data_IF_046237822584
#
_entry.id   IF_046237822584
#
_cell.length_a   1.000
_cell.length_b   1.000
_cell.length_c   1.000
_cell.angle_alpha   90.00
_cell.angle_beta   90.00
_cell.angle_gamma   90.00
#
_symmetry.space_group_name_H-M   'P 1'
#
loop_
_entity.id
_entity.type
_entity.pdbx_description
1 polymer ?
#
# COMPACT_ATOMS: atom_id res chain seq x y z
N UNK A 1 2.62 -34.13 -70.59
CA UNK A 1 3.00 -33.59 -69.44
C UNK A 1 3.20 -35.03 -68.71
N UNK A 2 3.79 -35.27 -67.81
CA UNK A 2 4.37 -36.68 -67.09
C UNK A 2 3.53 -36.77 -66.25
N UNK A 3 2.43 -38.66 -66.12
CA UNK A 3 2.00 -38.70 -65.02
C UNK A 3 1.91 -38.84 -64.23
N UNK A 4 3.54 -38.60 -63.45
CA UNK A 4 3.83 -38.36 -62.14
C UNK A 4 3.83 -37.01 -61.81
N UNK A 5 4.02 -36.08 -62.71
CA UNK A 5 3.62 -34.47 -62.27
C UNK A 5 2.13 -34.54 -61.69
N UNK A 6 1.21 -34.86 -62.66
CA UNK A 6 -0.10 -34.89 -61.92
C UNK A 6 -0.36 -35.79 -60.78
N UNK A 7 -0.14 -36.67 -60.51
CA UNK A 7 -0.09 -37.59 -59.14
C UNK A 7 0.68 -36.88 -58.18
N UNK A 8 1.28 -36.54 -58.56
CA UNK A 8 2.57 -35.75 -57.58
C UNK A 8 1.42 -34.33 -57.02
N UNK A 9 1.14 -33.50 -58.05
CA UNK A 9 0.35 -32.25 -57.84
C UNK A 9 -1.19 -32.39 -56.64
N UNK A 10 -1.92 -33.60 -57.18
CA UNK A 10 -2.84 -34.60 -56.31
C UNK A 10 -2.60 -34.59 -55.24
N UNK A 11 -1.44 -35.64 -54.95
CA UNK A 11 -1.16 -35.67 -53.74
C UNK A 11 -0.69 -34.74 -52.45
N UNK A 12 -0.20 -33.39 -52.81
CA UNK A 12 0.29 -31.97 -52.60
C UNK A 12 -0.87 -31.57 -52.46
N UNK A 13 -1.67 -31.43 -52.75
CA UNK A 13 -3.40 -30.89 -52.91
C UNK A 13 -4.01 -31.01 -51.24
N UNK A 14 -4.42 -32.74 -51.79
CA UNK A 14 -4.59 -33.80 -50.55
C UNK A 14 -4.28 -32.92 -49.27
N UNK A 15 -3.46 -33.03 -49.44
CA UNK A 15 -2.30 -33.05 -47.89
C UNK A 15 -2.66 -31.43 -47.33
N UNK A 16 -2.25 -30.41 -48.28
CA UNK A 16 -2.36 -28.90 -48.38
C UNK A 16 -3.93 -28.88 -47.30
N UNK A 17 -4.73 -29.52 -48.57
CA UNK A 17 -6.15 -29.22 -47.81
C UNK A 17 -6.46 -29.45 -46.48
N UNK A 18 -6.04 -30.81 -46.15
CA UNK A 18 -6.10 -31.49 -44.96
C UNK A 18 -5.40 -30.95 -43.50
N UNK A 19 -4.53 -30.43 -43.89
CA UNK A 19 -3.68 -29.21 -42.97
C UNK A 19 -4.62 -27.97 -42.81
N UNK A 20 -5.24 -27.44 -43.79
CA UNK A 20 -5.46 -26.79 -43.46
C UNK A 20 -7.18 -26.74 -42.31
N UNK A 21 -7.97 -27.34 -42.83
CA UNK A 21 -9.33 -28.31 -41.91
C UNK A 21 -8.92 -28.37 -40.59
N UNK A 22 -8.02 -29.50 -40.21
CA UNK A 22 -7.53 -29.48 -39.07
C UNK A 22 -6.82 -28.39 -38.41
N UNK A 23 -6.25 -26.93 -39.08
CA UNK A 23 -5.90 -25.91 -37.96
C UNK A 23 -6.72 -25.03 -37.88
N UNK A 24 -8.25 -24.84 -38.63
CA UNK A 24 -9.11 -24.19 -38.41
C UNK A 24 -9.66 -24.42 -36.58
N UNK A 25 -9.60 -25.62 -36.27
CA UNK A 25 -10.01 -25.86 -34.64
C UNK A 25 -9.35 -25.26 -34.06
N UNK A 26 -8.08 -25.07 -34.03
CA UNK A 26 -7.10 -24.12 -32.83
C UNK A 26 -7.46 -22.77 -32.49
N UNK A 27 -7.68 -22.07 -33.58
CA UNK A 27 -8.68 -20.59 -33.57
C UNK A 27 -9.93 -20.42 -33.17
N UNK A 28 -10.39 -21.34 -32.43
CA UNK A 28 -11.93 -21.32 -32.33
C UNK A 28 -11.98 -21.50 -30.99
N UNK A 29 -13.90 -21.47 -30.23
CA UNK A 29 -14.16 -21.19 -29.09
C UNK A 29 -12.59 -21.79 -27.71
N UNK A 30 -12.06 -22.57 -28.23
CA UNK A 30 -11.45 -23.24 -26.98
C UNK A 30 -10.02 -22.98 -27.83
N UNK A 31 -9.54 -21.84 -28.14
CA UNK A 31 -8.10 -21.93 -28.71
C UNK A 31 -6.78 -21.98 -27.77
N UNK A 32 -5.94 -22.62 -27.92
CA UNK A 32 -4.89 -22.42 -26.38
C UNK A 32 -4.58 -21.33 -25.89
N UNK A 33 -5.01 -20.22 -26.83
CA UNK A 33 -4.20 -18.23 -26.27
C UNK A 33 -5.37 -17.80 -25.87
N UNK A 34 -6.96 -18.34 -25.79
CA UNK A 34 -7.52 -17.93 -24.91
C UNK A 34 -7.95 -18.71 -23.30
N UNK A 35 -6.51 -19.63 -23.84
CA UNK A 35 -6.23 -20.11 -22.23
C UNK A 35 -5.04 -19.72 -21.17
N UNK A 36 -4.60 -18.51 -21.89
CA UNK A 36 -3.15 -17.47 -21.83
C UNK A 36 -3.90 -16.39 -20.59
N UNK A 37 -4.00 -16.63 -19.56
CA UNK A 37 -4.70 -15.52 -18.67
C UNK A 37 -3.28 -14.65 -17.87
N UNK A 38 -3.68 -13.12 -17.66
CA UNK A 38 -2.61 -12.71 -17.59
C UNK A 38 -1.99 -13.26 -15.87
N UNK A 39 -0.12 -12.80 -15.51
CA UNK A 39 -0.20 -13.55 -14.26
C UNK A 39 -0.54 -12.65 -13.21
N UNK A 40 -1.25 -11.93 -13.12
CA UNK A 40 -1.53 -11.23 -11.71
C UNK A 40 -3.46 -10.89 -11.78
N UNK A 41 -4.12 -11.28 -10.20
CA UNK A 41 -5.00 -11.87 -10.44
C UNK A 41 -6.09 -10.93 -11.63
N UNK A 42 -7.43 -11.31 -11.68
CA UNK A 42 -8.25 -10.82 -12.48
C UNK A 42 -9.76 -11.60 -11.73
N UNK A 43 -10.54 -10.94 -11.86
CA UNK A 43 -11.81 -11.64 -11.84
C UNK A 43 -12.92 -10.68 -12.22
N UNK A 44 -14.23 -11.24 -12.49
CA UNK A 44 -15.48 -10.61 -13.18
C UNK A 44 -16.79 -10.87 -12.24
N UNK A 45 -17.29 -9.43 -12.11
CA UNK A 45 -18.45 -10.09 -11.06
C UNK A 45 -19.73 -9.17 -11.19
N UNK A 46 -20.89 -9.23 -11.64
CA UNK A 46 -21.33 -8.63 -12.62
C UNK A 46 -20.74 -7.77 -13.80
N UNK A 47 -20.94 -6.41 -13.51
CA UNK A 47 -20.18 -5.82 -14.96
C UNK A 47 -19.08 -5.19 -14.29
N UNK A 48 -18.32 -5.82 -12.75
CA UNK A 48 -17.43 -5.24 -12.39
C UNK A 48 -16.22 -6.09 -13.02
N UNK A 49 -14.78 -5.58 -13.58
CA UNK A 49 -13.81 -6.61 -13.82
C UNK A 49 -12.84 -5.89 -12.72
N UNK A 50 -12.13 -6.50 -12.35
CA UNK A 50 -11.25 -6.40 -11.53
C UNK A 50 -9.81 -7.08 -12.29
N UNK A 51 -8.87 -6.38 -12.96
CA UNK A 51 -7.36 -6.96 -13.42
C UNK A 51 -6.44 -6.18 -12.63
N UNK A 52 -5.11 -6.89 -12.86
CA UNK A 52 -3.73 -6.45 -12.09
C UNK A 52 -3.87 -6.46 -10.35
N UNK A 53 -4.50 -7.04 -9.93
CA UNK A 53 -4.43 -6.70 -8.54
C UNK A 53 -3.42 -7.66 -7.92
N UNK A 54 -2.79 -6.78 -7.25
CA UNK A 54 -1.41 -7.18 -6.51
C UNK A 54 -1.64 -6.28 -4.79
N UNK A 55 -0.80 -6.72 -3.64
CA UNK A 55 -0.24 -6.35 -2.78
C UNK A 55 0.66 -5.62 -3.02
N UNK A 56 1.77 -4.73 -2.61
CA UNK A 56 2.26 -4.12 -2.20
C UNK A 56 3.43 -3.96 -1.33
N UNK A 57 4.39 -4.58 -0.70
CA UNK A 57 4.66 -4.65 0.73
C UNK A 57 5.91 -3.41 0.73
N UNK A 58 6.35 -3.03 1.95
CA UNK A 58 8.14 -2.15 1.79
C UNK A 58 9.07 -3.19 1.05
N UNK A 59 9.84 -2.72 0.61
CA UNK A 59 11.20 -2.92 0.30
C UNK A 59 12.07 -3.87 0.96
N UNK A 60 11.93 -2.95 2.48
CA UNK A 60 12.55 -3.80 3.61
C UNK A 60 12.03 -4.90 4.07
N UNK A 61 12.59 -5.69 4.09
CA UNK A 61 11.54 -7.03 5.51
C UNK A 61 11.82 -6.97 6.58
N UNK A 62 12.47 -5.92 7.25
CA UNK A 62 12.30 -5.46 8.45
C UNK A 62 11.30 -4.29 8.75
N UNK A 63 10.81 -3.78 7.48
CA UNK A 63 9.57 -2.66 7.66
C UNK A 63 8.23 -2.99 8.07
N UNK A 64 8.25 -2.32 9.35
CA UNK A 64 6.98 -2.44 9.53
C UNK A 64 5.60 -1.37 8.89
N UNK A 65 6.14 -0.40 7.83
CA UNK A 65 5.32 0.35 6.76
C UNK A 65 4.10 0.38 6.63
N UNK A 66 3.42 0.83 5.63
CA UNK A 66 2.18 0.53 5.42
C UNK A 66 2.60 -0.34 3.58
N UNK A 67 1.50 -1.13 3.59
CA UNK A 67 1.71 -1.95 2.24
C UNK A 67 0.36 -1.04 1.20
N UNK A 68 -0.04 -1.25 -0.01
CA UNK A 68 -0.33 -0.91 -0.93
C UNK A 68 -0.95 -1.75 -1.64
N UNK A 69 -2.96 -1.82 -1.87
CA UNK A 69 -3.45 -2.65 -3.08
C UNK A 69 -3.04 -1.83 -4.28
N UNK A 70 -2.70 -2.69 -5.65
CA UNK A 70 -2.61 -2.00 -6.64
C UNK A 70 -3.51 -2.71 -7.42
N UNK A 71 -4.62 -2.10 -8.33
CA UNK A 71 -5.58 -3.05 -9.13
C UNK A 71 -6.31 -1.96 -10.52
N UNK A 72 -6.38 -2.52 -11.39
CA UNK A 72 -7.61 -1.57 -12.09
C UNK A 72 -8.69 -2.13 -11.99
N UNK A 73 -9.69 -0.79 -12.06
CA UNK A 73 -11.25 -1.74 -11.75
C UNK A 73 -11.92 -0.83 -13.14
N UNK A 74 -12.56 -1.94 -13.57
CA UNK A 74 -13.60 -1.88 -14.61
C UNK A 74 -14.84 -1.67 -14.50
N UNK A 75 -15.82 -0.70 -15.41
CA UNK A 75 -17.18 -0.79 -14.55
C UNK A 75 -17.35 -0.98 -16.34
N UNK A 76 -17.96 -2.39 -16.84
CA UNK A 76 -18.56 -2.71 -18.09
C UNK A 76 -20.36 -2.09 -17.85
N UNK A 77 -20.84 -2.19 -17.01
CA UNK A 77 -22.36 -1.62 -16.70
C UNK A 77 -22.49 -0.26 -17.66
N UNK A 78 -23.80 0.35 -17.50
CA UNK A 78 -24.51 2.03 -17.66
C UNK A 78 -24.39 2.60 -16.75
N UNK A 79 -24.20 2.36 -14.96
CA UNK A 79 -24.44 2.81 -14.28
C UNK A 79 -22.82 2.90 -13.50
N UNK A 80 -22.65 4.40 -12.72
CA UNK A 80 -21.62 4.78 -11.87
C UNK A 80 -21.49 4.22 -10.66
N UNK A 81 -19.99 3.33 -10.31
CA UNK A 81 -19.91 2.32 -9.57
C UNK A 81 -19.56 3.32 -8.34
N UNK A 82 -19.48 3.34 -7.24
CA UNK A 82 -18.15 3.50 -5.90
C UNK A 82 -17.34 2.44 -5.23
N UNK A 83 -16.70 2.71 -5.16
CA UNK A 83 -15.56 1.46 -4.51
C UNK A 83 -15.70 2.32 -2.65
N UNK A 84 -16.19 2.14 -2.63
CA UNK A 84 -16.39 1.80 -0.49
C UNK A 84 -15.23 1.37 0.28
N UNK A 85 -15.19 0.42 0.07
CA UNK A 85 -13.98 -0.04 0.98
C UNK A 85 -13.07 -1.55 0.12
N UNK A 86 -11.52 -1.57 0.34
CA UNK A 86 -10.78 -2.68 0.12
C UNK A 86 -9.91 -3.54 1.56
N UNK A 87 -11.00 -4.62 1.74
CA UNK A 87 -10.02 -5.25 2.98
C UNK A 87 -9.30 -6.72 2.54
N UNK A 88 -9.00 -7.04 3.53
CA UNK A 88 -8.20 -8.36 3.33
C UNK A 88 -8.49 -9.55 4.53
N UNK A 89 -9.40 -9.91 4.32
CA UNK A 89 -10.36 -10.88 5.41
C UNK A 89 -9.25 -12.06 5.45
N UNK A 90 -9.27 -12.61 7.03
CA UNK A 90 -8.30 -13.07 7.61
C UNK A 90 -7.20 -12.46 8.29
N UNK A 91 -6.83 -11.15 7.83
CA UNK A 91 -5.85 -10.32 8.56
C UNK A 91 -6.45 -9.09 9.31
N UNK A 92 -7.91 -8.93 9.62
CA UNK A 92 -8.79 -8.45 9.63
C UNK A 92 -8.46 -6.59 9.52
N UNK A 93 -7.25 -6.50 8.43
CA UNK A 93 -7.33 -5.12 8.15
C UNK A 93 -8.28 -4.70 6.83
N UNK A 94 -8.01 -3.58 6.67
CA UNK A 94 -9.14 -2.24 6.02
C UNK A 94 -8.21 -1.64 5.14
N UNK A 95 -7.81 -1.04 3.96
CA UNK A 95 -7.37 -0.10 3.33
C UNK A 95 -8.13 0.96 3.71
N UNK A 96 -7.27 1.99 3.86
CA UNK A 96 -7.00 3.45 4.25
C UNK A 96 -7.54 4.14 2.60
N UNK A 97 -8.81 4.35 1.73
CA UNK A 97 -8.98 5.17 0.58
C UNK A 97 -8.87 6.00 0.15
N UNK A 98 -7.80 6.59 -0.57
CA UNK A 98 -7.91 8.24 -1.00
C UNK A 98 -8.35 8.25 -2.42
N UNK A 99 -9.35 9.37 -2.70
CA UNK A 99 -9.15 9.90 -4.56
C UNK A 99 -7.62 10.11 -4.61
N UNK A 100 -7.52 9.95 -6.59
CA UNK A 100 -6.51 10.99 -6.90
C UNK A 100 -6.79 12.07 -6.66
N UNK A 101 -5.75 13.56 -6.92
CA UNK A 101 -6.14 14.85 -6.86
C UNK A 101 -7.10 15.32 -7.78
N UNK A 102 -8.11 16.17 -7.44
CA UNK A 102 -9.30 16.38 -7.82
C UNK A 102 -10.47 15.40 -8.29
N UNK A 103 -9.98 13.70 -7.89
CA UNK A 103 -10.98 13.05 -8.49
C UNK A 103 -11.92 12.44 -7.35
N UNK A 104 -12.47 11.12 -7.81
CA UNK A 104 -13.32 10.61 -6.29
C UNK A 104 -12.99 8.97 -6.61
N UNK A 105 -12.84 8.16 -6.10
CA UNK A 105 -13.02 6.70 -5.85
C UNK A 105 -14.53 5.83 -6.76
N UNK A 106 -14.98 6.64 -8.11
CA UNK A 106 -16.17 5.96 -8.65
C UNK A 106 -15.45 5.55 -9.65
N UNK A 107 -15.64 4.50 -10.16
CA UNK A 107 -15.94 3.48 -11.64
C UNK A 107 -16.79 4.10 -12.30
N UNK A 108 -16.56 5.01 -13.55
CA UNK A 108 -17.58 5.20 -14.10
C UNK A 108 -18.37 4.66 -14.90
N UNK A 109 -19.55 4.19 -15.45
CA UNK A 109 -19.94 3.76 -16.35
C UNK A 109 -19.66 3.66 -17.71
N UNK A 110 -18.93 2.48 -18.27
CA UNK A 110 -18.28 1.80 -18.91
C UNK A 110 -16.47 2.18 -18.83
N UNK A 111 -16.22 2.92 -18.44
CA UNK A 111 -15.23 3.44 -17.52
C UNK A 111 -13.90 2.55 -16.41
N UNK A 112 -12.68 3.29 -15.64
CA UNK A 112 -12.11 2.52 -15.28
C UNK A 112 -11.61 3.31 -13.81
N UNK A 113 -10.73 2.96 -12.57
CA UNK A 113 -10.33 3.54 -11.50
C UNK A 113 -9.19 2.72 -11.72
N UNK A 114 -8.23 3.65 -11.64
CA UNK A 114 -6.89 2.99 -11.13
C UNK A 114 -6.34 3.11 -9.54
N UNK A 115 -6.42 2.07 -8.81
CA UNK A 115 -5.64 2.23 -7.62
C UNK A 115 -4.52 2.01 -7.19
N UNK A 116 -3.64 2.71 -7.05
CA UNK A 116 -2.03 2.57 -6.72
C UNK A 116 -1.43 2.86 -7.90
N UNK A 117 0.22 3.52 -7.86
CA UNK A 117 1.14 4.38 -8.25
C UNK A 117 0.91 5.66 -7.74
N UNK A 118 1.73 6.66 -8.23
CA UNK A 118 1.53 8.23 -8.52
C UNK A 118 0.56 8.72 -9.46
N UNK A 119 -0.27 9.49 -8.59
CA UNK A 119 -1.21 10.74 -9.08
C UNK A 119 -2.60 9.20 -9.43
N UNK A 120 -2.33 8.31 -8.88
CA UNK A 120 -4.20 7.48 -8.75
C UNK A 120 -4.94 7.37 -7.40
N UNK A 121 -5.13 6.82 -7.74
CA UNK A 121 -6.28 6.63 -5.88
C UNK A 121 -5.30 5.59 -5.15
N UNK A 122 -5.60 5.93 -3.99
CA UNK A 122 -4.42 4.92 -3.43
C UNK A 122 -5.74 4.31 -2.33
N UNK A 123 -4.87 2.45 -2.30
CA UNK A 123 -5.53 1.86 -1.22
C UNK A 123 -4.56 1.32 -0.04
N UNK A 124 -4.01 2.50 1.05
CA UNK A 124 -2.95 1.45 2.05
C UNK A 124 -3.83 1.01 3.14
N UNK A 125 -3.16 0.26 3.53
CA UNK A 125 -2.84 -0.66 4.49
C UNK A 125 -1.74 -0.76 5.66
N UNK A 126 -2.06 -0.11 6.38
CA UNK A 126 -1.37 0.54 7.74
C UNK A 126 -0.87 -0.81 9.01
N UNK A 127 0.27 -0.53 8.53
CA UNK A 127 1.09 -1.95 9.62
C UNK A 127 0.61 -3.19 8.92
N UNK A 128 1.34 -3.33 8.22
CA UNK A 128 1.29 -4.70 7.13
C UNK A 128 1.61 -5.76 7.27
N UNK A 129 3.34 -5.44 7.62
CA UNK A 129 4.13 -6.72 7.91
C UNK A 129 3.55 -7.97 8.41
N UNK A 130 3.00 -7.58 9.34
CA UNK A 130 2.29 -9.13 9.93
C UNK A 130 1.24 -9.62 9.48
N UNK A 131 0.66 -8.60 8.76
CA UNK A 131 -0.64 -8.99 8.04
C UNK A 131 -0.26 -9.83 6.87
N UNK A 132 0.44 -9.24 6.05
CA UNK A 132 0.97 -10.02 4.40
C UNK A 132 2.36 -9.74 4.03
N UNK A 133 2.39 -11.11 3.64
CA UNK A 133 4.26 -11.83 3.73
C UNK A 133 4.34 -11.90 2.08
N UNK A 134 5.24 -11.55 1.92
CA UNK A 134 6.08 -11.45 0.64
C UNK A 134 5.93 -12.97 -0.26
N UNK A 135 5.68 -12.97 -1.54
CA UNK A 135 4.70 -14.31 -2.15
C UNK A 135 3.93 -14.87 -1.96
N UNK A 136 2.90 -14.49 -0.88
CA UNK A 136 2.05 -14.74 -0.31
C UNK A 136 0.85 -14.83 -1.75
N UNK A 137 -0.26 -15.47 -1.91
CA UNK A 137 -1.61 -15.11 -2.11
C UNK A 137 -2.81 -14.85 -1.20
N UNK A 138 -2.78 -13.27 -1.35
CA UNK A 138 -3.14 -12.64 -0.09
C UNK A 138 -4.96 -12.54 -0.90
N UNK A 139 -6.19 -12.86 -0.09
CA UNK A 139 -7.73 -12.65 -0.37
C UNK A 139 -7.89 -11.12 -0.14
N UNK A 140 -8.17 -10.33 -1.19
CA UNK A 140 -8.35 -9.23 -1.65
C UNK A 140 -9.94 -9.24 -1.52
N UNK A 141 -10.63 -8.58 -0.97
CA UNK A 141 -12.14 -8.05 -1.09
C UNK A 141 -12.28 -6.20 -1.26
N UNK A 142 -12.79 -6.13 -2.64
CA UNK A 142 -13.38 -5.02 -3.11
C UNK A 142 -14.80 -4.70 -2.88
N UNK A 143 -15.45 -3.86 -2.69
CA UNK A 143 -16.97 -3.48 -2.05
C UNK A 143 -17.59 -2.14 -3.10
N UNK A 144 -18.12 -2.42 -3.64
CA UNK A 144 -18.84 -1.48 -4.65
C UNK A 144 -20.75 -1.34 -4.29
N UNK A 145 -21.00 0.06 -4.31
CA UNK A 145 -22.16 0.31 -4.22
C UNK A 145 -22.63 -0.44 -4.34
N UNK A 146 -23.09 -1.12 -5.72
CA UNK A 146 -24.65 -1.65 -6.05
C UNK A 146 -24.03 -2.89 -6.20
N UNK A 147 -22.46 -3.35 -7.08
CA UNK A 147 -22.20 -4.82 -7.18
C UNK A 147 -22.18 -5.11 -6.29
N UNK A 148 -21.75 -5.12 -5.04
CA UNK A 148 -21.39 -5.77 -3.70
C UNK A 148 -20.17 -6.33 -3.68
N UNK A 149 -19.54 -7.02 -3.11
CA UNK A 149 -18.35 -7.63 -2.86
C UNK A 149 -17.80 -8.49 -4.06
N UNK A 150 -16.43 -7.94 -4.48
CA UNK A 150 -15.75 -8.97 -5.45
C UNK A 150 -14.57 -9.10 -4.54
N UNK A 151 -14.41 -10.23 -4.96
CA UNK A 151 -13.20 -11.27 -4.20
C UNK A 151 -12.27 -11.73 -4.78
N UNK A 152 -10.90 -11.97 -4.82
CA UNK A 152 -10.24 -12.89 -5.80
C UNK A 152 -8.39 -12.73 -4.68
N UNK A 153 -7.55 -13.40 -4.80
CA UNK A 153 -6.49 -13.48 -4.29
C UNK A 153 -5.19 -13.01 -5.24
N UNK A 154 -4.71 -11.80 -4.87
CA UNK A 154 -3.26 -11.20 -5.30
C UNK A 154 -2.35 -11.68 -4.50
N UNK A 155 -1.62 -11.78 -5.67
CA UNK A 155 -0.09 -11.66 -5.10
C UNK A 155 0.91 -10.93 -3.73
N UNK A 156 1.42 -10.94 -3.58
CA UNK A 156 2.07 -10.21 -2.56
C UNK A 156 3.41 -9.83 -3.28
N UNK A 157 3.88 -8.53 -3.47
CA UNK A 157 4.96 -8.30 -3.67
C UNK A 157 5.85 -7.30 -3.07
N UNK A 158 7.09 -7.43 -2.72
CA UNK A 158 7.38 -5.96 -2.37
C UNK A 158 7.82 -4.99 -3.34
N UNK A 159 8.12 -3.77 -2.97
CA UNK A 159 8.22 -2.23 -3.52
C UNK A 159 9.70 -2.03 -4.49
N UNK A 160 10.14 -3.24 -5.04
CA UNK A 160 11.42 -3.66 -5.70
C UNK A 160 11.22 -3.26 -7.03
N UNK A 161 12.15 -3.67 -7.84
CA UNK A 161 12.26 -3.70 -9.65
C UNK A 161 11.19 -2.67 -9.77
N UNK A 162 10.39 -3.76 -10.57
CA UNK A 162 8.88 -3.01 -11.44
C UNK A 162 8.06 -2.59 -10.67
N UNK A 163 8.07 -3.06 -9.37
CA UNK A 163 7.04 -2.40 -8.47
C UNK A 163 7.57 -1.11 -7.36
N UNK A 164 8.85 -0.71 -7.57
CA UNK A 164 9.19 1.09 -7.06
C UNK A 164 8.13 1.66 -6.99
N UNK A 165 7.71 1.77 -8.43
CA UNK A 165 6.54 3.07 -8.49
C UNK A 165 5.35 3.02 -8.08
N UNK A 166 4.71 1.55 -7.23
CA UNK A 166 3.50 0.89 -7.31
C UNK A 166 3.37 0.70 -5.59
N UNK A 167 4.31 1.14 -5.01
CA UNK A 167 4.60 0.52 -3.68
C UNK A 167 4.12 1.46 -2.55
N UNK A 168 4.63 1.66 -1.49
CA UNK A 168 3.64 2.74 -1.02
C UNK A 168 4.76 3.67 -0.65
N UNK A 169 4.54 5.08 -0.84
CA UNK A 169 5.14 6.79 -0.64
C UNK A 169 5.80 6.51 0.42
N UNK A 170 5.04 6.06 1.46
CA UNK A 170 5.80 6.44 3.22
C UNK A 170 6.87 5.41 3.36
N UNK A 171 7.72 5.52 3.41
CA UNK A 171 8.68 4.22 3.49
C UNK A 171 9.32 4.73 4.68
N UNK A 172 8.74 3.70 6.03
CA UNK A 172 9.34 4.56 7.07
C UNK A 172 10.82 3.94 7.83
N UNK A 173 11.59 4.80 8.37
CA UNK A 173 12.90 4.63 8.71
C UNK A 173 13.12 3.30 9.22
N UNK A 174 14.40 2.71 8.82
CA UNK A 174 14.84 1.37 9.32
C UNK A 174 14.88 1.46 10.85
N UNK A 175 15.47 0.43 11.78
CA UNK A 175 15.61 0.20 12.65
C UNK A 175 16.72 1.25 12.93
N UNK A 176 17.62 2.15 13.53
CA UNK A 176 19.00 2.95 13.72
C UNK A 176 19.24 3.69 12.37
N UNK A 177 18.27 3.98 11.91
CA UNK A 177 18.33 4.97 10.57
C UNK A 177 18.08 6.18 11.54
N UNK A 178 19.45 7.30 11.92
CA UNK A 178 19.06 8.45 12.57
C UNK A 178 18.27 9.38 10.96
N UNK A 179 17.18 9.92 11.70
CA UNK A 179 16.52 10.57 10.97
C UNK A 179 17.19 12.23 10.42
N UNK A 180 17.89 12.20 9.24
CA UNK A 180 18.37 13.34 8.63
C UNK A 180 16.93 14.05 8.12
N UNK A 181 16.88 14.72 9.17
CA UNK A 181 16.57 16.09 9.05
C UNK A 181 16.92 17.26 8.54
N UNK A 182 16.21 17.12 6.73
CA UNK A 182 16.68 17.81 5.71
C UNK A 182 16.23 19.33 6.78
N UNK A 183 17.20 20.08 7.31
CA UNK A 183 17.17 21.70 7.49
C UNK A 183 17.05 22.31 6.22
N UNK A 184 16.31 22.37 5.36
CA UNK A 184 16.26 24.05 4.62
C UNK A 184 16.65 25.23 5.23
N UNK A 185 17.87 25.73 5.39
CA UNK A 185 18.21 27.02 6.44
C UNK A 185 17.39 28.10 5.61
N UNK A 186 15.92 28.53 6.31
CA UNK A 186 15.48 29.89 5.88
C UNK A 186 15.97 30.99 6.44
N UNK A 187 17.55 31.05 6.03
CA UNK A 187 17.82 33.05 6.58
C UNK A 187 17.11 33.90 5.37
N UNK A 188 16.72 34.55 6.15
CA UNK A 188 16.29 36.10 5.97
C UNK A 188 15.44 37.15 6.73
N UNK A 189 16.07 37.95 8.03
CA UNK A 189 16.17 38.45 8.83
C UNK A 189 15.71 39.87 7.72
N UNK A 190 14.43 40.32 8.38
CA UNK A 190 13.96 42.15 7.99
C UNK A 190 13.34 42.49 9.91
N UNK A 191 14.44 43.47 9.94
CA UNK A 191 13.93 44.44 10.70
C UNK A 191 13.69 45.12 9.96
N UNK A 192 12.35 45.97 10.70
CA UNK A 192 12.29 47.20 11.32
C UNK A 192 11.08 47.67 12.18
N UNK A 193 11.27 48.82 13.27
CA UNK A 193 10.40 48.21 14.34
C UNK A 193 8.94 49.11 14.53
N UNK A 194 8.45 49.30 15.75
CA UNK A 194 7.59 50.87 15.92
C UNK A 194 7.40 50.24 17.91
N UNK A 195 8.09 51.44 18.38
CA UNK A 195 8.21 51.95 19.37
C UNK A 195 6.96 51.52 20.60
N UNK A 196 7.09 51.52 21.71
CA UNK A 196 6.62 52.14 23.13
C UNK A 196 5.34 51.23 23.62
N UNK A 197 5.49 51.04 24.94
CA UNK A 197 6.13 52.04 26.15
C UNK A 197 6.71 51.46 27.81
N UNK A 198 7.15 51.84 28.15
CA UNK A 198 7.12 51.94 29.73
C UNK A 198 6.29 50.82 31.23
N UNK A 199 7.64 50.33 31.38
CA UNK A 199 7.50 50.75 32.79
C UNK A 199 8.47 49.63 33.56
N UNK A 200 9.39 50.62 34.53
CA UNK A 200 9.99 50.15 35.60
C UNK A 200 10.12 51.38 36.23
N UNK A 201 10.39 51.64 37.76
CA UNK A 201 11.52 50.89 38.33
C UNK A 201 11.27 50.29 39.61
N UNK A 202 12.55 50.31 39.82
CA UNK A 202 13.23 50.24 41.85
C UNK A 202 12.23 49.16 42.58
N UNK A 203 13.43 48.55 43.47
CA UNK A 203 14.46 48.42 43.88
C UNK A 203 14.57 49.19 45.25
N UNK A 204 15.06 47.68 46.45
CA UNK A 204 15.77 48.00 47.41
C UNK A 204 14.81 48.13 48.93
N UNK A 205 14.91 47.24 49.72
CA UNK A 205 15.59 47.18 51.35
C UNK A 205 14.60 47.36 52.24
N UNK A 206 15.12 45.92 53.01
CA UNK A 206 14.79 45.82 54.79
C UNK A 206 14.04 46.00 55.54
N UNK A 207 13.79 45.77 56.54
CA UNK A 207 13.99 45.57 58.08
C UNK A 207 13.25 44.46 58.56
N UNK A 208 13.86 43.67 60.00
CA UNK A 208 13.57 42.51 60.22
C UNK A 208 13.24 42.96 61.59
N UNK A 209 12.79 41.66 62.23
CA UNK A 209 12.76 41.28 63.26
C UNK A 209 12.18 39.92 63.47
N UNK A 210 13.81 39.25 64.65
CA UNK A 210 14.09 38.09 64.88
C UNK A 210 13.10 38.39 66.41
N UNK A 211 12.65 37.26 67.55
CA UNK A 211 14.33 36.40 67.84
C UNK A 211 13.56 34.72 68.24
N UNK A 212 15.19 34.13 68.53
CA UNK A 212 15.28 33.03 69.27
C UNK A 212 14.77 31.90 69.28
N UNK A 213 16.04 31.13 68.82
CA UNK A 213 15.74 29.19 68.92
C UNK A 213 16.18 28.88 70.17
N UNK A 214 16.32 27.42 70.88
CA UNK A 214 17.06 26.03 69.98
C UNK A 214 16.17 24.97 70.30
N UNK A 215 16.43 23.79 69.43
CA UNK A 215 17.41 22.73 69.80
C UNK A 215 17.45 21.48 69.07
N UNK A 216 18.48 21.22 68.52
CA UNK A 216 18.39 19.53 68.12
C UNK A 216 18.21 19.02 67.55
N UNK A 217 19.28 18.43 66.39
CA UNK A 217 19.53 17.37 65.74
C UNK A 217 18.79 16.30 64.35
N UNK A 218 19.96 15.82 63.50
CA UNK A 218 19.44 15.09 62.14
C UNK A 218 19.76 13.71 62.63
N UNK A 219 19.02 12.99 61.54
CA UNK A 219 19.81 12.17 60.39
C UNK A 219 19.25 11.65 59.52
N UNK A 220 19.58 12.21 58.07
CA UNK A 220 20.74 11.56 57.38
C UNK A 220 19.97 10.36 56.60
N UNK A 221 19.85 10.20 55.27
CA UNK A 221 20.18 9.25 54.65
C UNK A 221 18.67 8.16 54.07
N UNK A 222 18.57 7.27 53.29
CA UNK A 222 18.88 7.28 51.53
C UNK A 222 17.81 6.48 50.75
N UNK A 223 17.85 6.85 50.01
CA UNK A 223 17.20 6.11 48.74
C UNK A 223 16.43 4.87 48.35
N UNK A 224 15.66 4.68 48.10
CA UNK A 224 14.98 3.19 47.74
C UNK A 224 15.07 3.10 46.12
N UNK A 225 15.76 2.18 45.38
CA UNK A 225 16.09 1.66 44.07
C UNK A 225 16.39 0.05 44.58
N UNK A 226 15.99 -0.76 43.85
CA UNK A 226 15.96 -2.19 43.59
C UNK A 226 14.54 -3.10 43.60
N UNK A 227 14.29 -3.26 42.10
CA UNK A 227 14.02 -4.31 41.42
C UNK A 227 14.08 -5.54 41.79
N UNK A 228 12.96 -6.27 41.63
CA UNK A 228 13.33 -7.93 41.66
C UNK A 228 12.82 -8.63 40.33
N UNK A 229 13.85 -9.47 40.04
CA UNK A 229 13.58 -10.16 39.03
C UNK A 229 14.45 -11.51 39.48
N UNK A 230 13.44 -12.82 38.81
CA UNK A 230 13.94 -14.15 38.02
C UNK A 230 13.09 -15.24 39.11
N UNK A 231 12.42 -16.24 38.28
CA UNK A 231 11.88 -17.30 38.83
C UNK A 231 12.68 -18.26 37.50
N UNK A 232 13.77 -19.22 37.39
CA UNK A 232 13.83 -20.17 36.33
C UNK A 232 12.98 -21.36 37.11
N UNK A 233 12.15 -22.04 35.96
CA UNK A 233 11.09 -23.46 36.48
C UNK A 233 12.40 -24.60 35.91
N UNK A 234 12.39 -25.46 36.49
CA UNK A 234 12.81 -26.69 36.80
C UNK A 234 12.16 -28.06 37.72
N UNK A 235 11.63 -28.94 36.72
CA UNK A 235 10.84 -30.05 37.16
C UNK A 235 9.92 -30.81 36.04
#
# INVERSE_FOLDING_TARGET
>A
MSSSLRRGALAAAAIAFSIASLSACAAGHNAQTLQIQPDNAATTVGDIKIQNAIVVTQPDLESTGPAVVSATLFNQGDTDQTLESVTLPGTGKTAELSPAEGGSLTVPAGGSLILGGEGNAAAVLPSSREAVQDGNAQQVTFTFSETGEVSLRAFVFPAENFFEGWGPSEIPAAPGASAETSTEPTAESSDEPAAGSTDEPTGSTDEATSPDAPDTEVPAGTASDASSASAPANG
#
